data_IF_058412820289
#
_entry.id   IF_058412820289
#
_cell.length_a   1.000
_cell.length_b   1.000
_cell.length_c   1.000
_cell.angle_alpha   90.00
_cell.angle_beta   90.00
_cell.angle_gamma   90.00
#
_symmetry.space_group_name_H-M   'P 1'
#
loop_
_entity.id
_entity.type
_entity.pdbx_description
1 polymer ?
#
# COMPACT_ATOMS: atom_id res chain seq x y z
N UNK A 1 18.01 -88.84 33.60
CA UNK A 1 19.29 -88.52 34.47
C UNK A 1 18.89 -87.24 34.63
N UNK A 2 19.52 -86.74 35.60
CA UNK A 2 20.01 -85.68 36.06
C UNK A 2 21.80 -85.23 35.76
N UNK A 3 22.57 -84.34 35.91
CA UNK A 3 22.05 -83.38 36.83
C UNK A 3 22.79 -81.98 35.66
N UNK A 4 22.50 -80.78 36.49
CA UNK A 4 23.67 -79.80 36.83
C UNK A 4 24.69 -79.17 36.02
N UNK A 5 24.55 -77.55 35.74
CA UNK A 5 25.52 -76.42 36.46
C UNK A 5 25.07 -75.09 36.11
N UNK A 6 24.67 -74.39 37.17
CA UNK A 6 24.66 -72.56 36.96
C UNK A 6 25.97 -72.45 36.78
N UNK A 7 26.48 -71.60 36.46
CA UNK A 7 26.76 -70.40 37.33
C UNK A 7 26.59 -68.71 36.36
N UNK A 8 26.46 -67.82 37.12
CA UNK A 8 27.39 -66.48 36.61
C UNK A 8 26.17 -65.49 36.73
N UNK A 9 25.87 -65.17 37.81
CA UNK A 9 25.26 -63.49 37.94
C UNK A 9 26.83 -62.65 37.22
N UNK A 10 26.37 -61.73 36.01
CA UNK A 10 27.25 -60.45 36.09
C UNK A 10 26.12 -59.34 36.16
N UNK A 11 25.84 -58.72 37.09
CA UNK A 11 25.20 -57.60 37.24
C UNK A 11 25.64 -56.37 35.81
N UNK A 12 25.26 -55.72 35.37
CA UNK A 12 25.78 -54.33 34.59
C UNK A 12 24.82 -53.38 35.10
N UNK A 13 25.73 -52.35 35.83
CA UNK A 13 25.27 -51.60 35.99
C UNK A 13 24.65 -50.38 35.46
N UNK A 14 23.34 -49.91 35.43
CA UNK A 14 22.70 -48.83 34.49
C UNK A 14 23.12 -47.56 34.94
N UNK A 15 23.74 -47.22 33.96
CA UNK A 15 24.61 -45.92 33.98
C UNK A 15 23.07 -44.68 34.23
N UNK A 16 23.00 -43.69 34.87
CA UNK A 16 22.32 -42.63 35.24
C UNK A 16 22.53 -41.77 34.22
N UNK A 17 21.69 -41.25 33.65
CA UNK A 17 21.94 -40.39 32.39
C UNK A 17 22.04 -38.87 32.59
N UNK A 18 23.37 -38.60 32.09
CA UNK A 18 23.60 -37.26 33.10
C UNK A 18 22.81 -35.97 32.18
N UNK A 19 22.38 -35.46 33.42
CA UNK A 19 21.32 -33.72 33.54
C UNK A 19 22.21 -32.78 32.96
N UNK A 20 23.49 -32.97 32.46
CA UNK A 20 24.24 -31.78 31.32
C UNK A 20 23.56 -31.32 30.42
N UNK A 21 23.76 -32.86 29.24
CA UNK A 21 23.07 -32.18 28.11
C UNK A 21 21.70 -31.54 27.53
N UNK A 22 21.04 -31.04 28.53
CA UNK A 22 20.04 -30.36 28.14
C UNK A 22 19.84 -28.95 28.34
N UNK A 23 20.85 -28.67 29.12
CA UNK A 23 20.75 -27.15 29.50
C UNK A 23 21.85 -26.47 28.32
N UNK A 24 22.78 -27.57 27.47
CA UNK A 24 23.48 -26.80 26.71
C UNK A 24 23.18 -26.59 25.51
N UNK A 25 21.49 -27.36 24.94
CA UNK A 25 21.00 -27.14 23.77
C UNK A 25 20.18 -26.01 23.93
N UNK A 26 19.40 -25.88 25.09
CA UNK A 26 18.55 -24.49 25.00
C UNK A 26 19.65 -23.12 25.28
N UNK A 27 20.47 -23.26 25.50
CA UNK A 27 21.38 -21.87 25.54
C UNK A 27 22.21 -21.53 23.79
N UNK A 28 22.35 -22.81 23.00
CA UNK A 28 22.99 -22.49 21.89
C UNK A 28 21.67 -22.04 21.15
N UNK A 29 20.12 -22.28 21.40
CA UNK A 29 18.77 -22.08 20.73
C UNK A 29 18.71 -20.26 20.49
N UNK A 30 19.31 -19.88 22.14
CA UNK A 30 19.10 -18.60 22.50
C UNK A 30 20.40 -17.95 21.65
N UNK A 31 21.08 -17.91 21.33
CA UNK A 31 22.40 -17.11 21.21
C UNK A 31 22.27 -17.21 19.85
N UNK A 32 21.30 -17.40 18.62
CA UNK A 32 21.72 -17.28 16.95
C UNK A 32 20.89 -16.58 16.78
N UNK A 33 20.31 -15.75 17.71
CA UNK A 33 19.26 -14.92 17.53
C UNK A 33 20.20 -13.28 16.93
N UNK A 34 20.78 -13.48 15.79
CA UNK A 34 22.07 -12.45 15.64
C UNK A 34 21.15 -10.98 15.92
N UNK A 35 21.58 -9.86 16.72
CA UNK A 35 21.07 -8.40 16.41
C UNK A 35 20.67 -7.66 15.00
N UNK A 36 19.87 -7.76 14.51
CA UNK A 36 19.36 -7.30 13.30
C UNK A 36 20.03 -6.11 13.71
N UNK A 37 21.18 -5.77 12.53
CA UNK A 37 22.53 -4.78 12.62
C UNK A 37 21.32 -3.63 12.03
N UNK A 38 20.93 -2.72 13.19
CA UNK A 38 20.32 -1.10 12.70
C UNK A 38 21.54 -0.57 11.97
N UNK A 39 21.37 -0.54 10.03
CA UNK A 39 22.47 0.43 9.75
C UNK A 39 22.54 1.96 10.53
N UNK A 40 23.36 1.87 11.81
CA UNK A 40 23.42 3.53 11.63
C UNK A 40 24.76 4.10 10.74
N UNK A 41 24.25 4.68 9.57
CA UNK A 41 25.47 5.21 8.95
C UNK A 41 25.94 6.68 9.92
N UNK A 42 27.39 6.67 9.68
CA UNK A 42 28.09 8.14 10.46
C UNK A 42 27.65 9.13 9.43
N UNK A 43 27.35 10.34 10.10
CA UNK A 43 26.80 11.58 10.01
C UNK A 43 27.09 12.09 8.84
N UNK A 44 28.63 11.76 8.23
CA UNK A 44 28.68 12.45 7.20
C UNK A 44 28.49 11.40 5.66
N UNK A 45 27.74 9.95 5.89
CA UNK A 45 27.85 9.31 5.01
C UNK A 45 25.64 9.13 4.66
N UNK A 46 25.47 9.99 5.54
CA UNK A 46 23.91 10.18 5.30
C UNK A 46 23.39 10.98 3.71
N UNK A 47 24.32 12.12 3.06
CA UNK A 47 23.73 12.68 1.93
C UNK A 47 24.35 11.95 0.67
N UNK A 48 25.09 10.98 0.59
CA UNK A 48 25.06 10.10 -0.65
C UNK A 48 23.87 9.47 -0.84
N UNK A 49 23.06 8.59 -0.08
CA UNK A 49 21.85 7.85 -0.23
C UNK A 49 20.70 8.42 -0.61
N UNK A 50 21.02 9.95 -0.30
CA UNK A 50 19.47 10.89 -0.47
C UNK A 50 20.29 11.76 -1.59
N UNK A 51 21.38 11.71 -2.31
CA UNK A 51 21.84 12.27 -3.49
C UNK A 51 21.29 11.53 -4.02
N UNK A 52 21.57 10.28 -4.27
CA UNK A 52 21.00 8.47 -5.24
C UNK A 52 19.73 8.62 -5.40
N UNK A 53 19.07 8.90 -4.17
CA UNK A 53 17.41 8.92 -4.03
C UNK A 53 16.73 10.10 -5.17
N UNK A 54 17.83 10.80 -5.27
CA UNK A 54 16.72 12.34 -5.39
C UNK A 54 17.38 12.08 -7.77
N UNK A 55 18.11 11.54 -7.88
CA UNK A 55 18.60 11.36 -8.86
C UNK A 55 18.35 10.50 -9.44
N UNK A 56 17.83 9.14 -8.53
CA UNK A 56 16.70 8.24 -9.42
C UNK A 56 15.60 8.96 -9.90
N UNK A 57 15.15 9.49 -8.56
CA UNK A 57 13.57 9.82 -8.60
C UNK A 57 13.62 11.09 -9.89
N UNK A 58 14.47 12.18 -9.93
CA UNK A 58 14.81 12.85 -11.16
C UNK A 58 14.67 12.11 -12.61
N UNK A 59 15.35 10.93 -12.97
CA UNK A 59 15.33 10.09 -13.77
C UNK A 59 14.16 9.45 -14.01
N UNK A 60 13.47 9.43 -13.24
CA UNK A 60 11.97 8.85 -13.43
C UNK A 60 10.78 9.84 -13.53
N UNK A 61 11.38 10.95 -13.76
CA UNK A 61 10.54 12.40 -13.77
C UNK A 61 10.61 12.69 -14.93
N UNK A 62 11.78 12.51 -15.34
CA UNK A 62 11.89 13.18 -16.76
C UNK A 62 11.18 12.63 -17.70
N UNK A 63 10.57 11.46 -18.20
CA UNK A 63 9.98 10.97 -19.35
C UNK A 63 8.62 12.09 -19.15
N UNK A 64 8.11 12.06 -17.58
CA UNK A 64 6.61 12.48 -17.89
C UNK A 64 7.03 13.93 -17.47
N UNK A 65 8.10 15.06 -16.87
CA UNK A 65 7.91 16.35 -17.07
C UNK A 65 8.15 16.78 -18.70
N UNK A 66 8.87 15.57 -19.56
CA UNK A 66 8.65 16.14 -20.89
C UNK A 66 7.43 16.34 -21.71
N UNK A 67 6.43 15.02 -21.36
CA UNK A 67 5.36 14.51 -21.63
C UNK A 67 4.37 16.00 -21.33
N UNK A 68 4.31 16.40 -19.70
CA UNK A 68 3.73 17.80 -20.12
C UNK A 68 3.92 18.89 -20.59
N UNK A 69 5.27 19.23 -20.64
CA UNK A 69 6.19 20.52 -21.38
C UNK A 69 5.37 20.39 -22.99
N UNK A 70 5.22 19.02 -23.28
CA UNK A 70 4.68 18.73 -24.87
C UNK A 70 3.01 19.06 -24.65
N UNK A 71 2.50 18.53 -23.61
CA UNK A 71 1.12 18.52 -23.06
C UNK A 71 0.64 20.30 -22.86
N UNK A 72 1.68 20.90 -22.60
CA UNK A 72 1.36 22.50 -22.33
C UNK A 72 1.44 23.13 -23.44
N UNK A 73 2.07 23.11 -24.74
CA UNK A 73 1.63 23.60 -26.03
C UNK A 73 0.16 23.22 -26.79
N UNK A 74 -0.67 22.36 -26.28
CA UNK A 74 -1.85 22.07 -26.92
C UNK A 74 -2.76 22.70 -26.13
N UNK A 75 -4.04 23.41 -26.68
CA UNK A 75 -5.08 23.61 -25.98
C UNK A 75 -5.59 22.35 -25.99
N UNK A 76 -6.13 21.92 -24.27
CA UNK A 76 -6.60 20.57 -24.17
C UNK A 76 -8.13 20.96 -23.10
N UNK A 77 -8.96 20.02 -23.29
CA UNK A 77 -10.06 20.51 -22.81
C UNK A 77 -10.57 18.86 -22.09
N UNK A 78 -11.09 18.75 -20.84
CA UNK A 78 -11.14 17.72 -20.56
C UNK A 78 -12.65 17.45 -20.69
N UNK A 79 -13.31 16.49 -20.83
CA UNK A 79 -14.38 15.44 -21.16
C UNK A 79 -14.69 14.17 -20.30
N UNK A 80 -15.51 14.54 -19.91
CA UNK A 80 -16.67 13.15 -19.15
C UNK A 80 -15.73 13.12 -18.00
N UNK A 81 -15.54 12.04 -17.50
CA UNK A 81 -14.50 11.39 -16.32
C UNK A 81 -13.91 12.62 -15.90
N UNK A 82 -12.64 13.36 -16.47
CA UNK A 82 -11.30 14.29 -17.04
C UNK A 82 -12.43 15.59 -16.41
N UNK A 83 -13.33 16.10 -16.97
CA UNK A 83 -13.95 17.60 -16.71
C UNK A 83 -14.68 17.45 -15.58
N UNK A 84 -15.42 15.86 -15.04
CA UNK A 84 -15.90 15.96 -13.84
C UNK A 84 -15.17 16.08 -12.40
N UNK A 85 -13.85 15.62 -12.66
CA UNK A 85 -12.38 15.60 -12.16
C UNK A 85 -11.98 17.20 -11.92
N UNK A 86 -11.95 17.94 -12.74
CA UNK A 86 -11.59 19.29 -12.76
C UNK A 86 -12.24 20.19 -11.18
N UNK A 87 -13.95 19.76 -11.85
CA UNK A 87 -14.91 20.60 -11.19
C UNK A 87 -14.46 20.16 -9.66
N UNK A 88 -14.35 19.04 -9.44
CA UNK A 88 -14.89 18.48 -8.14
C UNK A 88 -13.15 18.99 -7.27
N UNK A 89 -12.11 19.77 -8.23
CA UNK A 89 -10.92 19.80 -7.64
C UNK A 89 -10.92 21.17 -7.30
N UNK A 90 -11.83 22.09 -7.99
CA UNK A 90 -12.32 23.47 -7.89
C UNK A 90 -13.15 23.53 -6.76
N UNK A 91 -13.68 22.83 -6.49
CA UNK A 91 -14.67 22.42 -5.50
C UNK A 91 -14.49 22.55 -4.06
N UNK A 92 -12.79 21.76 -4.14
CA UNK A 92 -12.02 21.78 -2.79
C UNK A 92 -12.30 22.91 -1.79
N UNK A 93 -12.00 24.09 -1.92
CA UNK A 93 -12.18 25.40 -1.51
C UNK A 93 -13.48 26.18 -1.72
N UNK A 94 -14.21 25.54 -2.12
CA UNK A 94 -15.79 26.36 -2.18
C UNK A 94 -16.42 25.89 -0.96
N UNK A 95 -17.63 26.88 -1.00
CA UNK A 95 -18.62 26.21 0.63
C UNK A 95 -19.06 24.59 0.86
N UNK A 96 -18.99 24.21 -0.97
CA UNK A 96 -19.38 22.97 -0.97
C UNK A 96 -18.20 22.08 -1.25
N UNK A 97 -17.64 21.84 -0.25
CA UNK A 97 -15.64 20.41 -0.40
C UNK A 97 -16.92 19.08 -0.70
N UNK A 98 -16.20 18.75 -1.90
CA UNK A 98 -16.41 17.28 -2.34
C UNK A 98 -15.66 15.93 -0.80
N UNK A 99 -17.57 15.20 -0.06
CA UNK A 99 -16.99 14.48 0.53
C UNK A 99 -17.01 13.41 -0.12
N UNK A 100 -17.37 12.85 -1.60
CA UNK A 100 -17.42 11.19 -2.06
C UNK A 100 -16.11 11.74 -3.87
N UNK A 101 -16.40 10.72 -4.01
CA UNK A 101 -15.73 10.88 -5.01
C UNK A 101 -16.27 11.22 -6.29
N UNK A 102 -16.20 10.64 -7.27
CA UNK A 102 -17.01 10.41 -8.69
C UNK A 102 -17.89 9.89 -9.17
N UNK A 103 -18.94 9.50 -9.13
CA UNK A 103 -19.99 9.02 -9.51
C UNK A 103 -19.40 7.50 -10.41
N UNK A 104 -19.98 6.80 -9.99
CA UNK A 104 -19.16 5.90 -10.79
C UNK A 104 -20.36 4.58 -11.30
N UNK A 105 -20.36 4.08 -11.98
CA UNK A 105 -21.03 2.94 -12.73
C UNK A 105 -21.89 1.50 -11.36
N UNK A 106 -22.33 2.60 -10.45
CA UNK A 106 -22.11 1.47 -9.21
C UNK A 106 -24.01 1.68 -8.35
N UNK A 107 -24.94 0.54 -9.33
CA UNK A 107 -26.39 0.67 -8.88
C UNK A 107 -27.32 1.69 -10.58
N UNK A 108 -28.56 1.57 -10.43
CA UNK A 108 -29.35 2.15 -11.79
C UNK A 108 -29.48 2.99 -11.82
N UNK A 109 -29.55 3.53 -13.22
CA UNK A 109 -29.63 5.31 -13.57
C UNK A 109 -30.14 6.00 -12.62
N UNK A 110 -29.67 7.11 -12.22
CA UNK A 110 -30.39 8.25 -11.74
C UNK A 110 -30.03 7.96 -9.84
N UNK A 111 -29.35 6.94 -9.66
CA UNK A 111 -29.20 6.74 -7.92
C UNK A 111 -27.96 5.96 -7.91
N UNK A 112 -27.05 6.19 -9.06
CA UNK A 112 -25.59 5.53 -9.01
C UNK A 112 -24.63 6.04 -7.80
N UNK A 113 -24.06 4.80 -7.01
CA UNK A 113 -23.06 5.08 -6.18
C UNK A 113 -21.91 6.22 -6.54
N UNK A 114 -20.64 6.61 -6.09
CA UNK A 114 -19.77 7.54 -6.45
C UNK A 114 -18.51 5.99 -5.42
N UNK A 115 -17.82 7.05 -6.02
CA UNK A 115 -16.18 6.22 -5.17
C UNK A 115 -15.70 6.98 -3.94
N UNK A 116 -15.81 5.65 -3.07
CA UNK A 116 -15.88 6.08 -1.54
C UNK A 116 -15.57 7.61 -0.87
N UNK A 117 -14.35 8.17 -1.73
CA UNK A 117 -14.36 9.65 -1.05
C UNK A 117 -13.26 10.51 -2.04
N UNK A 118 -13.14 11.48 -1.12
CA UNK A 118 -12.81 12.73 -2.32
C UNK A 118 -11.06 12.54 -2.11
N UNK A 119 -10.48 11.96 -1.67
CA UNK A 119 -8.79 12.12 -1.45
C UNK A 119 -8.30 12.40 -2.38
N UNK A 120 -8.62 11.81 -3.61
CA UNK A 120 -7.92 12.38 -4.84
C UNK A 120 -7.68 13.79 -5.27
N UNK A 121 -9.24 14.65 -5.30
CA UNK A 121 -9.93 15.78 -5.26
C UNK A 121 -8.78 16.83 -4.28
N UNK A 122 -8.81 16.73 -3.12
CA UNK A 122 -7.79 16.95 -1.98
C UNK A 122 -6.50 17.18 -2.34
N UNK A 123 -5.82 15.95 -2.19
CA UNK A 123 -4.70 15.84 -3.09
C UNK A 123 -3.86 16.74 -4.13
N UNK A 124 -4.79 16.73 -5.24
CA UNK A 124 -4.95 17.64 -6.61
C UNK A 124 -5.09 18.82 -6.10
N UNK A 125 -5.48 19.54 -5.31
CA UNK A 125 -5.76 20.73 -5.10
C UNK A 125 -4.89 21.58 -4.86
N UNK A 126 -3.58 21.50 -4.20
CA UNK A 126 -2.64 22.01 -3.73
C UNK A 126 -1.98 22.81 -4.99
N UNK A 127 -1.19 21.32 -5.29
CA UNK A 127 -0.83 21.75 -7.45
C UNK A 127 -1.68 22.37 -8.27
N UNK A 128 -2.48 21.93 -8.43
CA UNK A 128 -3.61 22.46 -9.47
C UNK A 128 -3.97 24.02 -9.14
N UNK A 129 -3.97 24.43 -7.66
CA UNK A 129 -4.24 25.65 -7.74
C UNK A 129 -2.63 26.41 -7.70
N UNK A 130 -1.68 25.80 -7.29
CA UNK A 130 -0.44 26.61 -7.64
C UNK A 130 -0.01 26.80 -9.65
N UNK A 131 -0.56 26.18 -10.46
CA UNK A 131 -0.17 26.09 -11.37
C UNK A 131 -1.24 26.59 -12.68
N UNK A 132 -1.90 27.44 -11.81
CA UNK A 132 -2.55 28.26 -12.41
C UNK A 132 -4.43 27.94 -12.64
N UNK A 133 -4.71 27.03 -12.39
CA UNK A 133 -6.02 25.91 -12.20
C UNK A 133 -6.89 26.07 -12.98
N UNK A 134 -5.72 25.35 -14.27
CA UNK A 134 -5.96 25.03 -15.76
C UNK A 134 -5.87 23.61 -15.19
N UNK A 135 -6.74 23.13 -16.88
CA UNK A 135 -7.07 21.85 -17.46
C UNK A 135 -5.40 21.07 -17.41
N UNK A 136 -4.32 22.05 -18.02
CA UNK A 136 -3.26 21.13 -17.75
C UNK A 136 -2.40 21.62 -16.47
N UNK A 137 -2.77 21.94 -15.45
CA UNK A 137 -2.68 21.89 -14.09
C UNK A 137 -3.20 20.60 -13.54
N UNK A 138 -4.31 19.90 -14.30
CA UNK A 138 -4.76 18.88 -13.04
C UNK A 138 -3.54 18.22 -13.70
N UNK A 139 -3.40 17.49 -15.08
CA UNK A 139 -2.23 16.59 -15.18
C UNK A 139 -0.63 17.15 -14.73
N UNK A 140 -0.76 18.16 -14.26
CA UNK A 140 0.66 18.19 -13.50
C UNK A 140 0.06 17.62 -11.85
N UNK A 141 -0.69 18.00 -11.53
CA UNK A 141 -1.29 17.53 -10.28
C UNK A 141 -1.09 15.88 -10.18
N UNK A 142 -1.81 15.38 -11.31
CA UNK A 142 -1.21 13.84 -11.44
C UNK A 142 0.28 13.26 -11.49
N UNK A 143 1.17 13.66 -12.55
CA UNK A 143 2.05 13.82 -12.14
C UNK A 143 2.97 13.63 -10.95
N UNK A 144 2.82 15.41 -10.00
CA UNK A 144 3.01 15.30 -8.54
C UNK A 144 2.87 14.00 -7.96
N UNK A 145 1.42 13.61 -7.79
CA UNK A 145 1.31 12.59 -7.23
C UNK A 145 1.55 10.96 -7.30
N UNK A 146 2.10 10.94 -8.34
CA UNK A 146 3.02 9.71 -9.05
C UNK A 146 4.09 10.14 -8.31
N UNK A 147 5.02 11.36 -8.90
CA UNK A 147 6.52 11.52 -7.94
C UNK A 147 6.55 11.33 -6.83
N UNK A 148 5.36 12.11 -5.98
CA UNK A 148 5.06 11.40 -4.66
C UNK A 148 5.71 9.69 -4.35
N UNK A 149 4.51 9.22 -5.08
CA UNK A 149 4.27 7.84 -4.90
C UNK A 149 5.67 6.99 -4.87
N UNK A 150 6.51 7.02 -6.32
CA UNK A 150 7.33 6.68 -5.98
C UNK A 150 8.65 7.56 -5.55
N UNK A 151 8.68 8.47 -4.79
CA UNK A 151 9.57 9.18 -4.31
C UNK A 151 9.60 7.70 -2.66
N UNK A 152 8.52 8.00 -2.16
CA UNK A 152 7.78 6.99 -1.28
C UNK A 152 8.02 5.42 -1.06
N UNK A 153 7.95 5.52 -2.20
CA UNK A 153 8.25 3.43 -2.99
C UNK A 153 9.86 3.40 -2.76
N UNK A 154 10.97 4.72 -3.01
CA UNK A 154 12.69 4.69 -3.15
C UNK A 154 12.68 4.80 -1.98
N UNK A 155 11.88 5.77 -0.71
CA UNK A 155 12.48 5.64 0.50
C UNK A 155 12.05 4.09 1.60
N UNK A 156 10.76 3.61 1.53
CA UNK A 156 10.86 2.57 1.54
C UNK A 156 11.86 1.31 1.56
N UNK A 157 12.00 1.11 -0.31
CA UNK A 157 13.22 -0.07 -0.80
C UNK A 157 14.29 0.28 0.23
N UNK A 158 14.77 1.72 0.00
CA UNK A 158 16.45 2.20 0.73
C UNK A 158 16.22 2.12 2.20
N UNK A 159 15.14 1.92 2.86
CA UNK A 159 14.73 1.77 4.28
C UNK A 159 15.33 -0.03 4.53
N UNK A 160 14.31 -0.76 3.84
CA UNK A 160 14.50 -2.02 3.78
C UNK A 160 15.90 -2.91 3.56
N UNK A 161 16.30 -2.33 2.65
CA UNK A 161 17.75 -3.33 1.44
C UNK A 161 18.32 -1.74 1.21
N UNK A 162 18.24 -0.79 1.51
CA UNK A 162 19.60 0.28 1.41
C UNK A 162 19.43 0.24 0.05
N UNK A 163 20.66 1.01 -0.73
CA UNK A 163 20.93 1.60 -2.07
C UNK A 163 20.55 0.71 -3.04
N UNK A 164 20.97 -0.81 -2.73
CA UNK A 164 20.69 -1.37 -3.71
C UNK A 164 19.64 -1.82 -3.99
N UNK A 165 18.24 -2.19 -3.45
CA UNK A 165 17.03 -2.28 -3.06
C UNK A 165 16.71 -1.17 -3.87
N UNK A 166 16.57 -0.04 -3.46
CA UNK A 166 16.32 1.26 -4.11
C UNK A 166 16.67 1.13 -5.43
N UNK A 167 17.69 1.23 -5.77
CA UNK A 167 18.29 0.95 -7.73
C UNK A 167 17.58 0.07 -8.35
N UNK A 168 17.33 -1.63 -7.59
CA UNK A 168 16.60 -2.34 -8.31
C UNK A 168 15.11 -2.03 -8.23
N UNK A 169 14.58 -1.16 -7.45
CA UNK A 169 12.80 -0.73 -7.54
C UNK A 169 12.82 0.29 -8.69
N UNK A 170 13.74 1.32 -8.32
CA UNK A 170 13.89 2.27 -9.42
C UNK A 170 14.32 2.03 -11.01
N UNK A 171 14.51 0.71 -11.02
CA UNK A 171 14.77 0.32 -12.56
C UNK A 171 13.15 -0.50 -12.33
N UNK A 172 12.71 -1.30 -12.01
CA UNK A 172 11.20 -1.74 -12.30
C UNK A 172 9.89 -0.49 -11.94
N UNK A 173 10.72 0.36 -11.36
CA UNK A 173 9.51 1.73 -11.89
C UNK A 173 9.43 2.27 -13.27
N UNK A 174 10.77 2.45 -13.91
CA UNK A 174 10.91 2.75 -14.68
C UNK A 174 10.52 1.87 -15.79
N UNK A 175 10.78 0.68 -15.69
CA UNK A 175 9.65 -0.45 -16.50
C UNK A 175 8.30 0.39 -16.91
N UNK A 176 7.71 0.21 -15.34
CA UNK A 176 6.33 0.54 -15.24
C UNK A 176 5.95 1.32 -15.69
N UNK A 177 6.45 2.94 -15.46
CA UNK A 177 6.29 4.18 -16.08
C UNK A 177 6.74 4.05 -17.87
N UNK A 178 7.57 3.37 -18.25
CA UNK A 178 7.56 2.70 -19.84
C UNK A 178 6.49 2.14 -20.50
N UNK A 179 5.29 1.35 -19.68
CA UNK A 179 4.47 0.01 -19.68
C UNK A 179 3.33 0.94 -19.78
N UNK A 180 3.29 1.95 -18.69
CA UNK A 180 2.03 2.16 -18.56
C UNK A 180 1.68 3.67 -19.48
N UNK A 181 3.15 4.44 -20.17
CA UNK A 181 2.87 5.41 -20.85
C UNK A 181 2.61 6.68 -19.99
N UNK A 182 3.25 7.62 -20.89
CA UNK A 182 3.27 8.98 -20.68
C UNK A 182 1.64 9.28 -20.44
N UNK A 183 0.88 9.02 -21.56
CA UNK A 183 -0.84 9.26 -21.58
C UNK A 183 -1.39 8.72 -19.63
N UNK A 184 -1.23 8.06 -19.76
CA UNK A 184 -1.58 7.17 -18.30
C UNK A 184 -1.63 7.94 -17.13
N UNK A 185 0.03 8.45 -17.15
CA UNK A 185 0.59 8.47 -15.58
C UNK A 185 0.43 10.22 -15.41
N UNK A 186 0.01 11.26 -16.80
CA UNK A 186 -0.87 12.47 -16.92
C UNK A 186 -2.26 12.65 -16.82
N UNK A 187 -2.84 11.78 -17.25
CA UNK A 187 -4.28 12.16 -16.77
C UNK A 187 -4.84 12.03 -15.44
N UNK A 188 -5.53 12.75 -14.69
CA UNK A 188 -6.15 12.90 -13.75
C UNK A 188 -7.33 11.83 -13.37
N UNK A 189 -7.39 10.68 -14.32
CA UNK A 189 -8.26 9.89 -13.94
C UNK A 189 -8.22 9.26 -12.48
N UNK A 190 -9.57 8.77 -12.20
CA UNK A 190 -9.81 7.96 -10.90
C UNK A 190 -9.11 6.78 -11.22
N UNK A 191 -8.97 5.61 -11.97
CA UNK A 191 -8.63 4.28 -12.53
C UNK A 191 -7.02 4.34 -12.65
N UNK A 192 -6.04 5.52 -12.85
CA UNK A 192 -5.03 5.54 -12.93
C UNK A 192 -4.01 6.17 -11.84
N UNK A 193 -5.01 6.99 -11.23
CA UNK A 193 -3.86 7.63 -10.02
C UNK A 193 -3.84 7.06 -9.04
N UNK A 194 -4.53 5.83 -8.67
CA UNK A 194 -4.23 4.94 -7.09
C UNK A 194 -2.76 3.51 -7.66
N UNK A 195 -2.37 3.87 -9.08
CA UNK A 195 -1.27 2.85 -9.66
C UNK A 195 -0.07 2.67 -8.77
N UNK A 196 0.61 3.73 -8.62
CA UNK A 196 2.10 3.45 -8.05
C UNK A 196 1.29 3.90 -6.60
N UNK A 197 0.40 4.74 -6.66
CA UNK A 197 0.14 4.71 -4.82
C UNK A 197 -0.54 3.40 -4.71
N UNK A 198 -0.90 2.30 -5.16
CA UNK A 198 -1.46 0.67 -4.66
C UNK A 198 0.33 -0.02 -3.98
N UNK A 199 1.39 0.87 -5.44
CA UNK A 199 2.83 -0.41 -4.89
C UNK A 199 3.16 -0.05 -3.67
N UNK A 200 2.83 1.49 -3.56
CA UNK A 200 3.80 2.30 -2.11
C UNK A 200 2.58 1.56 -1.01
N UNK A 201 1.26 1.10 -1.07
CA UNK A 201 0.64 0.37 -0.64
C UNK A 201 1.03 -0.97 -0.11
N UNK A 202 0.94 -1.56 -0.76
CA UNK A 202 1.84 -2.79 -1.16
C UNK A 202 3.54 -3.36 -0.31
N UNK A 203 4.27 -2.26 -0.61
CA UNK A 203 5.54 -2.18 0.03
C UNK A 203 5.31 -1.68 1.05
N UNK A 204 4.24 -0.81 1.80
CA UNK A 204 4.37 -0.54 3.41
C UNK A 204 3.80 -1.90 4.25
N UNK A 205 2.86 -2.57 3.17
CA UNK A 205 2.02 -3.74 4.34
C UNK A 205 2.86 -5.07 4.42
N UNK A 206 4.04 -5.17 3.66
CA UNK A 206 5.25 -5.75 3.33
C UNK A 206 5.99 -5.53 4.36
N UNK A 207 6.38 -4.48 4.51
CA UNK A 207 7.14 -4.02 5.72
C UNK A 207 7.05 -3.94 7.26
N UNK A 208 5.25 -3.92 7.20
CA UNK A 208 4.75 -4.19 8.34
C UNK A 208 4.51 -5.36 8.48
N UNK A 209 4.23 -6.30 7.52
CA UNK A 209 4.35 -7.70 7.75
C UNK A 209 6.04 -8.00 8.53
N UNK A 210 6.57 -7.40 8.17
CA UNK A 210 8.11 -7.83 8.67
C UNK A 210 8.58 -7.19 9.78
N UNK A 211 7.84 -6.79 10.90
CA UNK A 211 7.77 -5.65 11.94
C UNK A 211 8.21 -4.02 11.58
N UNK A 212 8.02 -3.82 10.62
CA UNK A 212 8.45 -1.98 10.43
C UNK A 212 7.26 -1.58 11.19
N UNK A 213 6.51 -1.15 11.67
CA UNK A 213 5.08 -1.09 12.40
C UNK A 213 5.04 0.46 12.20
N UNK A 214 6.30 1.68 12.15
CA UNK A 214 6.54 2.85 11.69
C UNK A 214 5.73 3.21 10.22
N UNK A 215 6.06 1.95 9.20
CA UNK A 215 4.97 2.05 7.95
C UNK A 215 3.72 1.69 8.19
N UNK A 216 3.34 1.38 8.99
CA UNK A 216 1.46 1.76 8.82
C UNK A 216 0.93 2.94 8.61
N UNK A 217 1.54 3.72 9.33
CA UNK A 217 0.76 5.38 8.57
C UNK A 217 0.76 5.05 7.41
N UNK A 218 2.18 5.02 6.86
CA UNK A 218 2.25 4.75 5.23
C UNK A 218 1.13 4.35 4.34
N UNK A 219 1.07 2.87 4.70
CA UNK A 219 -0.07 1.90 4.31
C UNK A 219 -1.56 2.25 4.64
N UNK A 220 -1.65 2.97 5.50
CA UNK A 220 -3.03 3.91 5.52
C UNK A 220 -3.21 4.80 4.53
N UNK A 221 -2.33 5.78 4.70
CA UNK A 221 -2.61 7.05 3.75
C UNK A 221 -2.92 6.60 1.91
N UNK A 222 -1.76 5.56 1.99
CA UNK A 222 -1.59 5.01 0.44
C UNK A 222 -2.77 4.26 0.16
N UNK A 223 -3.33 3.15 1.04
CA UNK A 223 -4.74 2.28 1.22
C UNK A 223 -6.07 3.28 1.31
N UNK A 224 -6.32 3.84 1.81
CA UNK A 224 -7.36 5.12 1.99
C UNK A 224 -6.96 5.88 0.87
N UNK A 225 -6.17 6.54 0.34
CA UNK A 225 -6.12 7.13 -1.23
C UNK A 225 -6.87 5.97 -2.67
N UNK A 226 -6.28 4.88 -2.22
CA UNK A 226 -6.25 3.94 -3.51
C UNK A 226 -8.20 3.34 -3.21
N UNK A 227 -8.33 3.55 -2.40
CA UNK A 227 -9.93 2.88 -1.94
C UNK A 227 -10.57 3.74 -2.07
N UNK A 228 -10.53 5.13 -1.82
CA UNK A 228 -11.32 6.44 -1.73
C UNK A 228 -11.07 6.80 -3.56
N UNK A 229 -10.30 7.03 -4.07
CA UNK A 229 -10.05 7.37 -5.23
C UNK A 229 -10.86 6.34 -6.31
N UNK A 230 -10.52 4.78 -5.94
CA UNK A 230 -10.87 4.46 -7.12
C UNK A 230 -11.91 2.73 -6.60
N UNK A 231 -13.27 2.46 -6.49
CA UNK A 231 -14.07 1.77 -6.06
C UNK A 231 -13.34 0.03 -5.99
N UNK A 232 -12.51 -0.24 -6.95
CA UNK A 232 -12.13 -1.80 -7.08
C UNK A 232 -11.07 -2.26 -6.67
N UNK A 233 -10.31 -0.77 -5.75
CA UNK A 233 -9.15 -0.94 -4.75
C UNK A 233 -9.78 -1.42 -3.07
N UNK A 234 -10.89 -0.39 -3.25
CA UNK A 234 -11.73 -0.79 -1.96
C UNK A 234 -11.63 -2.50 -1.23
N UNK A 235 -11.89 -3.66 -2.32
CA UNK A 235 -11.71 -4.46 -1.62
C UNK A 235 -10.36 -5.18 -1.67
N UNK A 236 -9.73 -4.56 -2.01
CA UNK A 236 -7.86 -5.10 -1.90
C UNK A 236 -7.14 -4.19 -1.11
N UNK A 237 -7.57 -3.09 -0.72
CA UNK A 237 -6.93 -2.33 0.08
C UNK A 237 -7.53 -3.16 1.74
N UNK A 238 -8.53 -3.55 2.08
CA UNK A 238 -9.59 -4.09 2.95
C UNK A 238 -9.16 -5.08 3.37
N UNK A 239 -9.17 -6.17 2.11
CA UNK A 239 -8.62 -7.80 2.78
C UNK A 239 -7.06 -7.25 2.60
N UNK A 240 -5.81 -6.99 2.19
CA UNK A 240 -4.80 -6.99 2.30
C UNK A 240 -4.51 -6.53 3.62
N UNK A 241 -4.86 -5.33 3.89
CA UNK A 241 -4.89 -4.04 5.00
C UNK A 241 -5.30 -4.83 6.28
N UNK A 242 -6.41 -5.59 6.29
CA UNK A 242 -7.35 -6.40 6.76
C UNK A 242 -6.11 -7.80 7.42
N UNK A 243 -6.04 -8.54 6.45
CA UNK A 243 -4.64 -9.58 6.38
C UNK A 243 -3.44 -9.08 7.48
N UNK A 244 -2.86 -7.73 6.87
CA UNK A 244 -1.31 -7.59 7.85
C UNK A 244 -2.11 -6.73 8.96
N UNK A 245 -3.20 -5.84 9.71
CA UNK A 245 -3.97 -6.01 10.79
C UNK A 245 -3.53 -7.30 11.59
N UNK A 246 -4.64 -8.33 11.01
CA UNK A 246 -4.36 -9.53 11.86
C UNK A 246 -3.25 -9.91 12.04
N UNK A 247 -2.14 -10.19 11.18
CA UNK A 247 -0.84 -10.60 11.61
C UNK A 247 -0.15 -10.24 12.37
N UNK A 248 -0.31 -8.77 12.44
CA UNK A 248 0.59 -7.75 13.41
C UNK A 248 0.03 -7.76 14.59
N UNK A 249 -1.35 -7.73 14.65
CA UNK A 249 -1.77 -8.07 16.50
C UNK A 249 -1.10 -9.53 16.66
N UNK A 250 -1.85 -10.43 16.32
CA UNK A 250 -1.19 -12.03 16.32
C UNK A 250 0.52 -11.88 16.55
N UNK A 251 1.43 -11.16 16.13
CA UNK A 251 2.38 -11.71 16.06
C UNK A 251 2.61 -10.13 17.80
N UNK A 252 2.15 -9.34 17.88
CA UNK A 252 2.32 -8.76 18.92
C UNK A 252 1.40 -9.02 20.33
N UNK A 253 0.68 -10.18 20.02
CA UNK A 253 -0.18 -10.49 21.43
C UNK A 253 0.89 -11.96 21.25
N UNK A 254 1.64 -12.50 20.37
CA UNK A 254 2.53 -13.77 20.64
C UNK A 254 3.88 -13.21 21.67
N UNK A 255 4.26 -11.87 21.63
CA UNK A 255 5.20 -10.98 22.05
C UNK A 255 4.85 -9.95 23.58
N UNK A 256 3.41 -10.24 24.05
CA UNK A 256 2.70 -9.86 25.29
C UNK A 256 3.99 -9.64 26.13
N UNK A 257 4.61 -10.62 26.77
CA UNK A 257 5.88 -10.10 27.34
C UNK A 257 6.64 -9.32 27.27
N UNK A 258 7.34 -8.82 26.18
CA UNK A 258 8.10 -7.93 25.95
C UNK A 258 7.63 -6.27 25.53
N UNK A 259 6.82 -5.59 26.99
CA UNK A 259 6.49 -4.17 27.04
C UNK A 259 6.78 -3.02 25.73
N UNK A 260 8.03 -3.17 25.70
CA UNK A 260 8.45 -2.37 24.51
C UNK A 260 8.08 -2.45 23.13
N UNK A 261 8.32 -3.68 22.88
CA UNK A 261 7.31 -4.57 21.31
C UNK A 261 6.05 -4.09 21.65
N UNK A 262 5.01 -4.44 22.76
CA UNK A 262 3.83 -3.94 22.92
C UNK A 262 3.51 -2.78 22.29
N UNK A 263 4.60 -1.39 23.41
CA UNK A 263 3.93 0.05 23.34
C UNK A 263 4.42 0.17 22.07
N UNK A 264 5.45 0.02 21.36
CA UNK A 264 5.67 -0.07 19.81
C UNK A 264 4.66 -0.36 18.86
N UNK A 265 3.51 -1.12 19.22
CA UNK A 265 2.61 -1.95 18.27
C UNK A 265 1.49 -0.43 18.31
N UNK A 266 1.02 -0.57 20.21
CA UNK A 266 0.09 0.23 20.08
C UNK A 266 0.14 1.60 19.43
N UNK A 267 1.48 2.74 19.69
CA UNK A 267 1.90 3.90 19.59
C UNK A 267 1.82 3.91 17.75
N UNK A 268 2.54 2.75 16.74
CA UNK A 268 1.94 2.87 15.68
C UNK A 268 0.38 2.88 14.81
N UNK A 269 -0.21 1.46 15.84
CA UNK A 269 -1.45 1.90 15.50
C UNK A 269 -2.20 2.72 16.25
N UNK A 270 -2.01 3.10 16.73
CA UNK A 270 -2.84 4.63 17.55
C UNK A 270 -2.72 5.93 16.55
N UNK A 271 -1.31 6.00 15.99
CA UNK A 271 -0.93 6.98 15.05
C UNK A 271 -1.93 6.29 13.38
N UNK A 272 -1.93 5.03 12.77
CA UNK A 272 -2.67 5.00 12.05
C UNK A 272 -4.11 4.66 12.19
N UNK A 273 -4.60 4.52 13.43
CA UNK A 273 -6.42 4.71 13.53
C UNK A 273 -6.78 6.30 13.58
N UNK A 274 -5.71 7.18 14.06
CA UNK A 274 -5.99 8.35 14.02
C UNK A 274 -5.97 9.40 12.61
N UNK A 275 -4.86 9.13 12.04
CA UNK A 275 -5.23 9.24 10.38
C UNK A 275 -6.00 8.75 9.27
N UNK A 276 -6.35 7.28 9.92
CA UNK A 276 -8.07 6.97 9.19
C UNK A 276 -8.57 7.43 9.84
N UNK A 277 -9.01 7.90 10.54
CA UNK A 277 -10.46 8.46 10.99
C UNK A 277 -10.45 10.21 10.40
N UNK A 278 -9.27 10.78 10.46
CA UNK A 278 -8.93 12.02 9.55
C UNK A 278 -9.44 11.86 8.15
N UNK A 279 -8.96 11.09 7.36
CA UNK A 279 -9.17 10.64 5.98
C UNK A 279 -10.05 9.98 5.62
N UNK A 280 -11.18 9.35 6.36
CA UNK A 280 -12.54 8.64 6.34
C UNK A 280 -13.50 9.87 6.73
N UNK A 281 -13.31 11.05 7.14
CA UNK A 281 -14.19 11.91 7.81
C UNK A 281 -14.79 13.05 7.14
N UNK A 282 -14.70 13.08 5.66
CA UNK A 282 -15.67 13.58 4.50
C UNK A 282 -16.65 12.14 4.15
N UNK A 283 -16.27 10.88 3.42
CA UNK A 283 -17.44 10.36 3.54
C UNK A 283 -17.77 9.83 4.63
N UNK A 284 -17.99 9.99 5.75
CA UNK A 284 -18.40 9.50 6.86
C UNK A 284 -19.62 10.75 7.23
N UNK A 285 -18.99 11.97 7.18
CA UNK A 285 -20.19 13.24 7.19
C UNK A 285 -21.33 13.08 6.04
N UNK A 286 -20.54 12.47 4.74
CA UNK A 286 -21.87 12.33 3.69
C UNK A 286 -22.34 11.10 4.39
N UNK A 287 -22.49 10.40 4.60
CA UNK A 287 -23.00 9.08 5.46
C UNK A 287 -23.78 9.78 5.91
N UNK A 288 -23.85 10.32 6.71
CA UNK A 288 -24.66 11.17 8.06
C UNK A 288 -26.13 12.27 7.30
N UNK A 289 -25.53 13.05 6.53
CA UNK A 289 -25.83 14.03 6.12
C UNK A 289 -27.16 13.83 5.03
N UNK A 290 -26.63 12.28 4.27
CA UNK A 290 -27.81 11.91 2.69
C UNK A 290 -28.36 11.16 2.97
N UNK A 291 -29.42 10.77 2.63
CA UNK A 291 -30.07 9.64 2.91
C UNK A 291 -30.47 9.29 1.82
N UNK A 292 -30.53 8.12 0.70
CA UNK A 292 -28.93 7.24 2.04
C UNK A 292 -27.75 7.97 1.21
N UNK A 293 -26.95 7.54 2.60
CA UNK A 293 -25.43 8.06 2.18
C UNK A 293 -24.44 7.18 1.17
N UNK A 294 -23.64 7.91 0.86
CA UNK A 294 -22.90 6.48 -0.44
C UNK A 294 -21.85 5.89 -0.10
N UNK A 295 -21.96 5.62 1.29
CA UNK A 295 -21.00 4.06 2.09
C UNK A 295 -22.80 2.88 1.44
N UNK A 296 -23.48 3.49 2.19
CA UNK A 296 -24.88 2.69 1.93
C UNK A 296 -25.26 2.09 0.93
N UNK A 297 -25.33 3.16 -0.37
CA UNK A 297 -25.32 2.78 -1.44
C UNK A 297 -24.27 1.85 -2.11
N UNK A 298 -22.55 2.06 -1.42
CA UNK A 298 -21.91 0.59 -2.40
C UNK A 298 -22.01 -0.32 -1.27
N UNK A 299 -22.64 -0.21 -0.08
CA UNK A 299 -22.61 -1.76 0.69
C UNK A 299 -23.77 -2.36 -0.17
N UNK A 300 -24.61 -1.84 -0.47
CA UNK A 300 -26.33 -2.39 -0.68
C UNK A 300 -25.81 -3.15 -2.41
N UNK A 301 -24.86 -2.24 -3.23
CA UNK A 301 -24.67 -2.54 -4.50
C UNK A 301 -23.56 -3.81 -4.28
N UNK A 302 -22.31 -3.90 -3.58
CA UNK A 302 -21.96 -5.14 -3.36
C UNK A 302 -23.10 -6.61 -2.61
N UNK A 303 -23.50 -6.09 -1.46
CA UNK A 303 -24.70 -7.22 -1.23
C UNK A 303 -25.71 -7.56 -2.29
N UNK A 304 -26.42 -7.42 -3.30
CA UNK A 304 -27.08 -7.62 -3.74
C UNK A 304 -26.59 -6.99 -5.57
N UNK A 305 -25.60 -7.76 -6.05
CA UNK A 305 -24.83 -7.33 -7.56
C UNK A 305 -25.81 -7.60 -8.34
N UNK A 306 -26.21 -6.31 -9.65
CA UNK A 306 -27.05 -6.63 -11.07
C UNK A 306 -27.11 -7.39 -11.30
N UNK A 307 -25.40 -7.47 -11.56
CA UNK A 307 -24.91 -8.69 -12.39
C UNK A 307 -24.71 -10.28 -11.63
N UNK A 308 -25.27 -11.19 -12.62
CA UNK A 308 -24.55 -12.69 -12.08
C UNK A 308 -23.41 -12.85 -12.39
N UNK A 309 -23.01 -13.70 -11.00
CA UNK A 309 -21.03 -13.64 -10.87
C UNK A 309 -20.66 -14.91 -12.17
N UNK A 310 -19.36 -14.14 -12.46
CA UNK A 310 -19.01 -14.94 -14.06
C UNK A 310 -18.27 -16.40 -13.74
N UNK A 311 -18.33 -16.64 -12.72
CA UNK A 311 -17.67 -17.88 -12.37
C UNK A 311 -16.31 -18.05 -11.85
N UNK A 312 -15.62 -18.75 -10.93
CA UNK A 312 -14.06 -19.26 -11.04
C UNK A 312 -13.57 -19.75 -12.26
N UNK A 313 -13.93 -20.25 -13.19
CA UNK A 313 -13.10 -20.79 -14.23
C UNK A 313 -12.88 -19.41 -14.99
N UNK A 314 -14.08 -18.51 -15.28
CA UNK A 314 -13.69 -17.63 -16.04
C UNK A 314 -13.01 -16.45 -15.70
N UNK A 315 -13.19 -16.43 -14.61
CA UNK A 315 -12.31 -15.36 -13.65
C UNK A 315 -10.37 -15.56 -13.75
N UNK A 316 -10.89 -16.90 -13.62
CA UNK A 316 -9.34 -17.38 -13.61
C UNK A 316 -8.78 -17.77 -15.27
N UNK A 317 -9.69 -17.78 -16.03
CA UNK A 317 -9.25 -17.19 -17.42
C UNK A 317 -8.94 -15.77 -18.01
N UNK A 318 -9.40 -15.10 -17.28
CA UNK A 318 -9.64 -13.18 -17.22
C UNK A 318 -8.07 -13.22 -16.80
N UNK A 319 -7.78 -14.09 -15.53
CA UNK A 319 -6.57 -13.52 -14.92
C UNK A 319 -5.25 -14.15 -15.20
N UNK A 320 -5.48 -15.02 -15.98
CA UNK A 320 -4.55 -15.74 -17.09
C UNK A 320 -3.99 -14.33 -18.39
N UNK A 321 -5.16 -14.08 -18.74
CA UNK A 321 -5.60 -13.20 -20.23
C UNK A 321 -4.16 -12.06 -19.74
N UNK A 322 -4.74 -11.67 -18.49
CA UNK A 322 -3.90 -10.43 -17.94
C UNK A 322 -2.60 -10.55 -17.88
N UNK A 323 -2.27 -11.92 -17.22
CA UNK A 323 -0.50 -11.69 -16.77
C UNK A 323 -0.13 -12.53 -18.38
N UNK A 324 -0.37 -12.52 -19.28
CA UNK A 324 0.13 -12.93 -20.26
C UNK A 324 0.86 -11.47 -21.15
N UNK A 325 2.67 -12.01 -21.08
CA UNK A 325 3.46 -10.53 -21.12
C UNK A 325 3.20 -10.11 -22.72
N UNK A 326 2.90 -11.23 -23.83
CA UNK A 326 2.63 -11.13 -25.19
C UNK A 326 1.15 -9.92 -25.16
N UNK A 327 0.51 -9.62 -24.63
CA UNK A 327 -0.73 -8.79 -24.80
C UNK A 327 0.01 -7.36 -24.18
N UNK A 328 1.05 -7.19 -23.51
CA UNK A 328 1.80 -5.91 -23.45
C UNK A 328 2.62 -5.26 -24.17
N UNK A 329 2.89 -6.18 -25.44
CA UNK A 329 3.58 -5.35 -26.72
C UNK A 329 2.66 -4.28 -27.89
#
# INVERSE_FOLDING_TARGET
MNPDRRPGTAVRDVAEPVEGDRADLKTEATANAAPRRRFRLPTGARSRPLLIGAGLLALLALPLIVALAVLAQKRWYPILDLAMTEIRVRDVASSHPPLIGLVGRIGPLGRQGSHPGPMSFWAMWPVYRLFGASSWAMQVSAVALHLVAMGTALWIAFRRGGVRLMVALAAVLAILTRAYGAETLTQAWNPYLPLLSFIVFLLALWSVADDDLPLLPVAVVAGSFCAQTHVPYLGLTLGLGGFVVVWASWTACRRRKNKAALRRFFVWSGVAVGLAAILWTPPVIDQIVHTPGNLSVLSDYFRNPPESPVGLRRAIDVFFVHLNPWHLV
#
